data_IF_728187455956
#
_entry.id   IF_728187455956
#
_cell.length_a   1.000
_cell.length_b   1.000
_cell.length_c   1.000
_cell.angle_alpha   90.00
_cell.angle_beta   90.00
_cell.angle_gamma   90.00
#
_symmetry.space_group_name_H-M   'P 1'
#
loop_
_entity.id
_entity.type
_entity.pdbx_description
1 polymer ?
#
# COMPACT_ATOMS: atom_id res chain seq x y z
N UNK A 1 -6.80 -93.39 -49.69
CA UNK A 1 -7.69 -92.16 -49.09
C UNK A 1 -6.59 -91.19 -48.12
N UNK A 2 -5.67 -90.87 -48.97
CA UNK A 2 -4.63 -90.20 -47.84
C UNK A 2 -3.84 -89.44 -48.16
N UNK A 3 -3.81 -89.16 -49.77
CA UNK A 3 -2.97 -87.85 -50.78
C UNK A 3 -4.48 -86.67 -50.86
N UNK A 4 -5.60 -86.80 -50.49
CA UNK A 4 -6.45 -85.96 -50.43
C UNK A 4 -6.24 -84.99 -49.14
N UNK A 5 -5.96 -85.52 -48.01
CA UNK A 5 -6.39 -85.15 -46.53
C UNK A 5 -4.68 -84.34 -46.70
N UNK A 6 -3.88 -84.88 -46.62
CA UNK A 6 -1.93 -83.57 -46.95
C UNK A 6 -2.61 -82.91 -47.65
N UNK A 7 -3.07 -82.70 -48.75
CA UNK A 7 -3.38 -81.47 -49.58
C UNK A 7 -4.38 -80.15 -48.90
N UNK A 8 -5.45 -80.67 -48.01
CA UNK A 8 -6.27 -79.61 -47.13
C UNK A 8 -5.64 -79.42 -45.80
N UNK A 9 -4.55 -80.26 -45.74
CA UNK A 9 -3.90 -79.24 -44.51
C UNK A 9 -2.81 -78.22 -44.97
N UNK A 10 -2.61 -78.36 -45.87
CA UNK A 10 -1.60 -77.46 -46.35
C UNK A 10 -2.25 -76.21 -46.82
N UNK A 11 -3.32 -76.14 -47.23
CA UNK A 11 -4.26 -75.14 -47.69
C UNK A 11 -5.00 -73.93 -46.39
N UNK A 12 -5.64 -75.03 -45.38
CA UNK A 12 -5.36 -74.72 -44.16
C UNK A 12 -4.25 -74.22 -43.51
N UNK A 13 -3.13 -74.44 -43.57
CA UNK A 13 -1.67 -73.71 -42.82
C UNK A 13 -2.00 -72.72 -43.63
N UNK A 14 -1.71 -72.28 -44.48
CA UNK A 14 -1.27 -71.37 -45.59
C UNK A 14 -2.97 -70.33 -44.92
N UNK A 15 -3.92 -70.62 -44.90
CA UNK A 15 -5.26 -69.63 -44.63
C UNK A 15 -5.13 -68.96 -43.69
N UNK A 16 -4.67 -69.96 -42.52
CA UNK A 16 -3.99 -69.46 -40.90
C UNK A 16 -2.92 -68.47 -41.25
N UNK A 17 -1.99 -68.79 -42.00
CA UNK A 17 -0.85 -67.67 -41.89
C UNK A 17 -1.31 -66.75 -42.61
N UNK A 18 -1.57 -66.87 -43.77
CA UNK A 18 -2.49 -65.61 -44.52
C UNK A 18 -3.27 -64.51 -43.40
N UNK A 19 -3.88 -65.24 -42.55
CA UNK A 19 -4.94 -64.55 -41.46
C UNK A 19 -4.00 -63.49 -40.91
N UNK A 20 -2.56 -64.76 -39.98
CA UNK A 20 -1.84 -63.79 -39.23
C UNK A 20 -0.89 -62.76 -39.81
N UNK A 21 -0.96 -62.70 -41.01
CA UNK A 21 0.15 -62.39 -41.68
C UNK A 21 -1.33 -60.63 -41.80
N UNK A 22 -2.15 -60.91 -41.89
CA UNK A 22 -2.87 -59.51 -42.06
C UNK A 22 -3.35 -59.26 -40.68
N UNK A 23 -3.53 -60.11 -39.76
CA UNK A 23 -3.87 -59.62 -38.15
C UNK A 23 -2.41 -59.16 -37.92
N UNK A 24 -1.18 -58.78 -38.23
CA UNK A 24 0.33 -58.73 -38.31
C UNK A 24 0.50 -56.94 -38.89
N UNK A 25 -0.26 -56.73 -39.81
CA UNK A 25 -0.39 -55.54 -40.75
C UNK A 25 -1.70 -54.53 -40.28
N UNK A 26 -2.43 -54.76 -39.31
CA UNK A 26 -3.08 -54.33 -38.84
C UNK A 26 -2.67 -53.70 -37.52
N UNK A 27 -1.55 -53.63 -36.99
CA UNK A 27 -1.40 -52.52 -35.69
C UNK A 27 -1.96 -51.61 -36.38
N UNK A 28 -2.68 -50.46 -35.57
CA UNK A 28 -2.96 -49.17 -35.81
C UNK A 28 -1.39 -48.62 -35.72
N UNK A 29 -0.84 -48.01 -36.51
CA UNK A 29 0.00 -46.82 -36.33
C UNK A 29 -0.42 -45.70 -36.25
N UNK A 30 -1.77 -45.53 -35.46
CA UNK A 30 -1.46 -44.56 -34.41
C UNK A 30 -0.24 -44.43 -33.51
N UNK A 31 0.79 -44.13 -34.12
CA UNK A 31 1.25 -43.10 -33.47
C UNK A 31 0.65 -42.06 -33.32
N UNK A 32 -0.14 -42.04 -31.93
CA UNK A 32 0.13 -40.93 -30.77
C UNK A 32 1.62 -40.94 -30.70
N UNK A 33 2.03 -39.66 -31.74
CA UNK A 33 3.04 -38.67 -31.54
C UNK A 33 2.51 -38.15 -30.25
N UNK A 34 2.89 -38.58 -28.89
CA UNK A 34 2.49 -38.07 -27.76
C UNK A 34 2.88 -36.68 -28.32
N UNK A 35 2.20 -35.54 -28.17
CA UNK A 35 2.43 -34.27 -28.84
C UNK A 35 3.38 -33.80 -27.33
N UNK A 36 4.71 -33.81 -27.63
CA UNK A 36 5.77 -33.54 -26.99
C UNK A 36 5.60 -32.35 -26.68
N UNK A 37 4.97 -32.08 -25.35
CA UNK A 37 4.39 -30.70 -24.66
C UNK A 37 5.82 -30.47 -24.96
N UNK A 38 6.15 -29.38 -25.51
CA UNK A 38 6.85 -28.78 -25.66
C UNK A 38 6.63 -27.28 -25.10
N UNK A 39 7.08 -27.80 -23.80
CA UNK A 39 7.23 -25.92 -23.03
C UNK A 39 8.02 -25.45 -23.46
N UNK A 40 6.97 -24.07 -23.65
CA UNK A 40 7.98 -23.48 -24.50
C UNK A 40 7.99 -21.84 -23.57
N UNK A 41 9.24 -21.08 -23.41
CA UNK A 41 9.15 -19.99 -22.63
C UNK A 41 8.65 -18.46 -22.91
N UNK A 42 8.23 -18.65 -24.18
CA UNK A 42 7.47 -17.30 -25.24
C UNK A 42 6.04 -17.61 -24.74
N UNK A 43 5.54 -19.07 -24.62
CA UNK A 43 4.05 -19.40 -24.58
C UNK A 43 3.67 -19.24 -23.02
N UNK A 44 4.39 -19.67 -22.36
CA UNK A 44 4.40 -19.53 -20.99
C UNK A 44 4.51 -18.13 -20.28
N UNK A 45 5.46 -17.13 -20.79
CA UNK A 45 5.64 -15.91 -20.20
C UNK A 45 4.20 -15.07 -20.52
N UNK A 46 4.09 -15.05 -21.87
CA UNK A 46 2.58 -14.61 -22.66
C UNK A 46 1.38 -14.99 -21.92
N UNK A 47 1.38 -16.18 -21.37
CA UNK A 47 0.18 -16.36 -20.63
C UNK A 47 0.33 -16.20 -19.54
N UNK A 48 1.17 -16.04 -18.61
CA UNK A 48 1.71 -15.17 -17.18
C UNK A 48 1.19 -13.69 -16.98
N UNK A 49 1.67 -13.26 -18.17
CA UNK A 49 1.52 -11.60 -18.69
C UNK A 49 0.13 -11.84 -19.08
N UNK A 50 -0.65 -12.28 -19.72
CA UNK A 50 -2.01 -12.54 -20.26
C UNK A 50 -2.83 -12.39 -18.83
N UNK A 51 -2.78 -13.27 -18.07
CA UNK A 51 -3.50 -13.90 -16.87
C UNK A 51 -3.54 -12.59 -15.87
N UNK A 52 -2.41 -11.52 -16.01
CA UNK A 52 -1.49 -10.66 -14.86
C UNK A 52 -2.59 -9.13 -15.74
N UNK A 53 -2.49 -8.95 -16.50
CA UNK A 53 -3.78 -8.04 -17.23
C UNK A 53 -4.99 -8.18 -17.62
N UNK A 54 -5.79 -9.66 -17.37
CA UNK A 54 -7.01 -10.17 -17.33
C UNK A 54 -7.11 -9.90 -15.87
N UNK A 55 -6.42 -9.66 -14.61
CA UNK A 55 -6.42 -9.33 -13.40
C UNK A 55 -6.65 -10.37 -13.01
N UNK A 56 -6.16 -11.40 -13.45
CA UNK A 56 -6.32 -13.11 -13.03
C UNK A 56 -4.69 -13.27 -11.68
N UNK A 57 -4.67 -12.52 -10.69
CA UNK A 57 -3.07 -12.27 -9.78
C UNK A 57 -3.18 -13.51 -9.46
N UNK A 58 -3.70 -14.52 -9.11
CA UNK A 58 -3.40 -15.76 -8.26
C UNK A 58 -3.00 -16.59 -9.43
N UNK A 59 -3.38 -16.56 -10.39
CA UNK A 59 -3.59 -17.72 -11.83
C UNK A 59 -1.67 -17.27 -12.38
N UNK A 60 -1.87 -15.48 -12.27
CA UNK A 60 -0.32 -15.14 -12.94
C UNK A 60 1.07 -15.19 -11.96
N UNK A 61 0.38 -15.32 -11.18
CA UNK A 61 1.63 -15.78 -9.66
C UNK A 61 1.79 -17.31 -9.90
N UNK A 62 0.84 -17.92 -10.27
CA UNK A 62 0.98 -19.52 -10.62
C UNK A 62 2.28 -19.67 -11.62
N UNK A 63 1.68 -18.83 -12.96
CA UNK A 63 2.42 -19.25 -13.88
C UNK A 63 3.92 -18.31 -14.59
N UNK A 64 3.59 -17.38 -13.40
CA UNK A 64 5.00 -16.81 -13.51
C UNK A 64 6.23 -17.39 -12.73
N UNK A 65 5.98 -18.06 -12.03
CA UNK A 65 6.76 -19.13 -10.70
C UNK A 65 6.74 -20.24 -12.09
N UNK A 66 5.79 -21.09 -12.40
CA UNK A 66 5.84 -21.82 -13.48
C UNK A 66 6.99 -21.30 -14.44
N UNK A 67 7.16 -20.09 -14.79
CA UNK A 67 8.06 -20.09 -15.93
C UNK A 67 9.35 -19.74 -15.25
N UNK A 68 9.59 -19.59 -14.24
CA UNK A 68 10.76 -18.95 -13.14
C UNK A 68 10.84 -20.81 -12.87
N UNK A 69 10.24 -21.63 -12.80
CA UNK A 69 10.93 -23.17 -12.82
C UNK A 69 11.62 -23.65 -13.74
N UNK A 70 10.76 -23.44 -14.85
CA UNK A 70 11.31 -23.85 -15.89
C UNK A 70 12.46 -23.70 -17.10
N UNK A 71 12.46 -21.90 -16.75
CA UNK A 71 13.11 -20.74 -17.79
C UNK A 71 14.42 -19.86 -16.56
N UNK A 72 15.07 -20.73 -15.85
CA UNK A 72 15.64 -19.70 -14.34
C UNK A 72 16.41 -18.78 -15.63
N UNK A 73 17.11 -19.01 -16.52
CA UNK A 73 18.37 -18.36 -17.19
C UNK A 73 18.03 -17.46 -17.99
N UNK A 74 16.14 -17.44 -18.37
CA UNK A 74 15.87 -16.62 -19.53
C UNK A 74 15.96 -15.40 -18.99
N UNK A 75 16.52 -14.23 -19.89
CA UNK A 75 16.49 -12.99 -19.78
C UNK A 75 15.11 -11.95 -18.55
N UNK A 76 14.11 -13.17 -19.44
CA UNK A 76 12.91 -12.02 -18.49
C UNK A 76 12.58 -12.68 -17.11
N UNK A 77 13.31 -13.79 -16.26
CA UNK A 77 13.25 -13.85 -15.22
C UNK A 77 13.44 -13.48 -14.26
N UNK A 78 14.19 -12.00 -14.48
CA UNK A 78 14.13 -10.77 -13.41
C UNK A 78 12.73 -10.05 -13.77
N UNK A 79 12.11 -10.12 -14.67
CA UNK A 79 11.13 -9.47 -14.57
C UNK A 79 9.82 -10.22 -14.48
N UNK A 80 9.67 -11.50 -14.45
CA UNK A 80 8.69 -12.44 -13.98
C UNK A 80 8.65 -12.38 -12.21
N UNK A 81 9.87 -12.26 -11.57
CA UNK A 81 9.84 -12.30 -10.14
C UNK A 81 9.13 -10.43 -9.72
N UNK A 82 9.65 -9.85 -10.72
CA UNK A 82 9.05 -8.37 -10.24
C UNK A 82 7.57 -8.30 -10.81
N UNK A 83 7.04 -9.19 -11.90
CA UNK A 83 5.65 -9.36 -12.11
C UNK A 83 4.83 -9.95 -10.47
N UNK A 84 5.55 -11.24 -10.38
CA UNK A 84 4.77 -11.95 -8.88
C UNK A 84 4.07 -11.22 -8.18
N UNK A 85 5.31 -9.94 -7.54
CA UNK A 85 5.07 -8.87 -6.42
C UNK A 85 4.35 -8.01 -6.84
N UNK A 86 4.38 -7.85 -8.10
CA UNK A 86 3.04 -6.56 -8.68
C UNK A 86 1.95 -7.50 -8.38
N UNK A 87 1.68 -8.89 -9.04
CA UNK A 87 -0.15 -9.53 -8.83
C UNK A 87 0.01 -9.40 -7.82
N UNK A 88 0.21 -9.75 -6.25
CA UNK A 88 0.09 -9.46 -5.28
C UNK A 88 -0.32 -8.03 -4.62
N UNK A 89 0.52 -6.96 -5.18
CA UNK A 89 0.72 -5.67 -4.66
C UNK A 89 -0.99 -5.36 -5.70
N UNK A 90 -1.33 -5.63 -7.21
CA UNK A 90 -2.94 -5.67 -7.29
C UNK A 90 -3.65 -6.07 -6.85
N UNK A 91 -3.62 -7.28 -6.36
CA UNK A 91 -4.54 -7.98 -5.61
C UNK A 91 -5.00 -7.47 -4.09
N UNK A 92 -4.30 -6.46 -3.51
CA UNK A 92 -4.28 -5.97 -2.49
C UNK A 92 -3.34 -6.54 -1.18
N UNK A 93 -2.90 -7.66 -1.93
CA UNK A 93 -2.34 -8.46 -0.78
C UNK A 93 -1.01 -8.46 -0.49
N UNK A 94 -0.51 -7.23 0.46
CA UNK A 94 0.39 -6.21 0.48
C UNK A 94 1.90 -6.97 1.40
N UNK A 95 1.43 -7.65 2.03
CA UNK A 95 2.24 -8.87 3.02
C UNK A 95 3.37 -9.36 1.95
N UNK A 96 2.01 -10.39 1.23
CA UNK A 96 2.62 -11.26 -0.31
C UNK A 96 3.50 -10.56 -1.30
N UNK A 97 2.91 -9.52 -1.45
CA UNK A 97 3.49 -8.29 -2.54
C UNK A 97 4.91 -7.79 -2.06
N UNK A 98 5.43 -7.50 -0.68
CA UNK A 98 6.72 -7.37 0.01
C UNK A 98 7.44 -8.62 0.04
N UNK A 99 6.93 -9.72 0.42
CA UNK A 99 7.72 -10.84 0.17
C UNK A 99 8.12 -11.74 -1.35
N UNK A 100 7.53 -10.75 -2.29
CA UNK A 100 7.68 -11.74 -3.61
C UNK A 100 8.72 -10.27 -4.07
N UNK A 101 8.97 -8.81 -3.84
CA UNK A 101 9.83 -7.74 -4.30
C UNK A 101 11.17 -8.17 -3.42
N UNK A 102 11.35 -8.82 -2.04
CA UNK A 102 12.43 -9.42 -1.18
C UNK A 102 13.22 -9.55 -2.47
N UNK A 103 13.65 -10.71 -2.74
CA UNK A 103 14.54 -11.42 -4.42
C UNK A 103 15.18 -10.66 -5.17
N UNK A 104 14.10 -9.62 -5.76
CA UNK A 104 14.45 -8.82 -6.51
C UNK A 104 15.09 -7.60 -6.10
N UNK A 105 14.94 -7.11 -4.84
CA UNK A 105 15.65 -6.36 -4.12
C UNK A 105 17.15 -6.68 -3.52
N UNK A 106 17.06 -7.75 -3.43
CA UNK A 106 18.59 -8.20 -2.69
C UNK A 106 19.47 -8.61 -3.52
N UNK A 107 19.43 -8.90 -4.92
CA UNK A 107 20.31 -8.80 -5.82
C UNK A 107 21.65 -7.68 -5.80
N UNK A 108 22.99 -8.27 -5.88
CA UNK A 108 24.02 -7.59 -5.89
C UNK A 108 23.62 -6.09 -6.73
N UNK A 109 23.14 -6.17 -8.57
CA UNK A 109 23.07 -5.08 -9.52
C UNK A 109 22.00 -4.43 -9.12
N UNK A 110 21.89 -3.17 -8.70
CA UNK A 110 20.61 -2.50 -9.06
C UNK A 110 20.22 -1.91 -10.47
N UNK A 111 19.22 -2.45 -10.77
CA UNK A 111 18.62 -2.49 -12.08
C UNK A 111 17.03 -1.69 -11.93
N UNK A 112 16.41 -1.19 -13.28
CA UNK A 112 15.14 -0.67 -12.81
C UNK A 112 14.30 -1.67 -12.37
N UNK A 113 14.13 -2.19 -12.43
CA UNK A 113 13.23 -3.53 -11.83
C UNK A 113 13.70 -3.52 -10.38
N UNK A 114 14.78 -3.88 -9.66
CA UNK A 114 15.01 -3.69 -8.76
C UNK A 114 14.75 -2.38 -7.99
N UNK A 115 14.83 -0.51 -8.60
CA UNK A 115 14.23 0.45 -8.21
C UNK A 115 12.77 0.44 -8.44
N UNK A 116 12.53 -0.45 -8.78
CA UNK A 116 10.57 -0.98 -9.52
C UNK A 116 9.87 -1.04 -7.83
N UNK A 117 10.90 -2.25 -7.85
CA UNK A 117 10.52 -3.28 -6.25
C UNK A 117 10.95 -2.33 -4.97
N UNK A 118 11.82 -1.83 -4.77
CA UNK A 118 12.31 -0.80 -3.86
C UNK A 118 10.92 0.09 -3.30
N UNK A 119 10.38 0.49 -4.41
CA UNK A 119 9.39 1.92 -4.39
C UNK A 119 8.10 0.81 -3.93
N UNK A 120 7.70 -0.45 -4.65
CA UNK A 120 6.48 -1.17 -4.43
C UNK A 120 6.43 -1.34 -3.04
N UNK A 121 7.71 -2.08 -2.48
CA UNK A 121 7.57 -2.51 -1.05
C UNK A 121 7.41 -1.14 -0.14
N UNK A 122 8.07 -0.35 -0.24
CA UNK A 122 8.08 1.01 0.40
C UNK A 122 6.17 1.47 0.37
N UNK A 123 5.72 1.52 -1.19
CA UNK A 123 4.13 1.64 -0.93
C UNK A 123 3.14 0.64 -0.23
N UNK A 124 3.40 -0.74 -0.21
CA UNK A 124 3.25 -1.28 0.47
C UNK A 124 3.31 -1.66 2.64
N UNK A 125 4.02 -0.51 2.58
CA UNK A 125 4.78 -0.49 4.07
C UNK A 125 3.55 0.78 4.08
N UNK A 126 3.18 1.95 3.53
CA UNK A 126 2.36 2.77 3.21
C UNK A 126 0.94 2.15 3.56
N UNK A 127 0.63 1.12 2.61
CA UNK A 127 -0.88 0.98 2.89
C UNK A 127 -0.87 -0.01 3.56
N UNK A 128 -0.11 -0.20 4.49
CA UNK A 128 -0.13 -1.56 6.08
C UNK A 128 0.11 -0.17 6.66
N UNK A 129 0.31 1.03 7.11
CA UNK A 129 0.35 2.13 8.36
C UNK A 129 1.97 2.13 8.35
N UNK A 130 2.24 1.64 8.01
CA UNK A 130 3.88 1.55 8.39
C UNK A 130 5.06 1.76 7.98
N UNK A 131 4.69 3.66 8.05
CA UNK A 131 5.60 4.74 7.62
C UNK A 131 6.89 4.53 7.59
N UNK A 132 7.45 4.16 9.15
CA UNK A 132 8.88 4.00 9.49
C UNK A 132 9.48 3.03 8.64
N UNK A 133 9.28 1.99 8.29
CA UNK A 133 9.11 0.70 7.28
C UNK A 133 9.35 1.23 5.69
N UNK A 134 8.66 1.96 5.75
CA UNK A 134 8.18 2.51 3.88
C UNK A 134 9.67 3.20 3.80
N UNK A 135 10.17 4.29 4.86
CA UNK A 135 10.96 5.07 4.88
C UNK A 135 12.59 3.82 4.79
N UNK A 136 12.69 3.34 5.70
CA UNK A 136 13.74 2.44 5.46
C UNK A 136 14.20 1.59 4.54
N UNK A 137 13.00 1.22 3.52
CA UNK A 137 13.07 1.09 2.71
C UNK A 137 14.06 1.75 1.63
N UNK A 138 13.57 2.90 1.26
CA UNK A 138 13.55 3.72 0.47
C UNK A 138 15.48 4.46 0.63
N UNK A 139 15.75 4.78 1.61
CA UNK A 139 17.10 4.98 2.85
C UNK A 139 17.93 4.23 1.78
N UNK A 140 17.51 2.71 2.30
CA UNK A 140 17.98 1.51 1.62
C UNK A 140 18.42 1.55 0.16
N UNK A 141 17.47 2.75 -0.45
CA UNK A 141 17.72 2.62 -2.31
C UNK A 141 18.61 3.70 -2.34
N UNK A 142 18.50 4.80 -1.48
CA UNK A 142 19.63 5.26 -1.78
C UNK A 142 20.87 5.13 -1.67
N UNK A 143 21.26 4.48 -0.62
CA UNK A 143 22.57 4.01 -0.34
C UNK A 143 23.33 2.96 -1.84
N UNK A 144 22.17 2.49 -2.10
CA UNK A 144 23.00 1.30 -3.39
C UNK A 144 22.74 2.40 -4.95
N UNK A 145 21.98 3.65 -4.93
CA UNK A 145 22.36 3.89 -6.14
C UNK A 145 23.29 4.60 -6.25
N UNK A 146 23.94 5.10 -7.28
CA UNK A 146 24.61 5.82 -7.43
C UNK A 146 24.41 6.73 -8.42
N UNK A 147 23.39 6.78 -8.99
CA UNK A 147 22.28 8.21 -10.10
C UNK A 147 21.88 9.24 -8.64
N UNK A 148 22.25 10.16 -9.06
CA UNK A 148 21.97 11.59 -8.10
C UNK A 148 20.89 12.06 -8.50
N UNK A 149 19.82 12.10 -9.87
CA UNK A 149 18.79 12.29 -10.22
C UNK A 149 17.78 11.28 -9.08
N UNK A 150 18.37 9.71 -9.37
CA UNK A 150 17.65 9.08 -8.36
C UNK A 150 17.41 8.93 -6.51
N UNK A 151 18.52 9.72 -6.47
CA UNK A 151 18.53 9.81 -5.02
C UNK A 151 17.27 11.05 -4.99
N UNK A 152 17.84 12.32 -5.85
CA UNK A 152 17.04 13.41 -5.13
C UNK A 152 15.21 13.12 -5.73
N UNK A 153 14.96 12.06 -7.02
CA UNK A 153 13.36 11.74 -6.28
C UNK A 153 13.24 10.95 -5.16
N UNK A 154 13.95 10.09 -4.63
CA UNK A 154 13.80 9.38 -3.93
C UNK A 154 13.86 9.82 -2.26
N UNK A 155 14.53 11.46 -2.52
CA UNK A 155 14.61 12.36 -1.01
C UNK A 155 13.26 13.12 -1.35
N UNK A 156 12.56 13.58 -2.48
CA UNK A 156 11.49 13.78 -2.67
C UNK A 156 9.99 13.06 -1.85
N UNK A 157 10.47 12.00 -2.38
CA UNK A 157 9.74 10.89 -2.10
C UNK A 157 9.27 10.09 -0.36
N UNK A 158 10.57 10.02 -0.11
CA UNK A 158 10.76 10.75 1.65
C UNK A 158 9.71 11.78 2.38
N UNK A 159 9.94 12.92 1.78
CA UNK A 159 10.17 13.71 2.51
C UNK A 159 8.05 14.25 2.52
N UNK A 160 7.79 13.72 0.86
CA UNK A 160 5.95 13.57 1.21
C UNK A 160 5.66 12.32 2.33
N UNK A 161 6.43 11.23 2.07
CA UNK A 161 5.85 10.41 3.58
C UNK A 161 5.56 11.42 4.85
N UNK A 162 6.44 11.77 4.75
CA UNK A 162 6.93 12.80 6.52
C UNK A 162 5.66 13.80 6.26
N UNK A 163 5.59 14.67 5.34
CA UNK A 163 4.65 15.98 5.38
C UNK A 163 3.32 15.57 5.24
N UNK A 164 2.67 14.13 4.54
CA UNK A 164 1.44 13.57 4.46
C UNK A 164 1.27 13.17 6.25
N UNK A 165 2.11 12.91 7.04
CA UNK A 165 2.15 12.60 8.54
C UNK A 165 2.07 13.67 9.24
N UNK A 166 2.32 15.24 8.85
CA UNK A 166 2.86 16.56 9.78
C UNK A 166 4.17 16.35 10.48
N UNK A 167 4.87 15.79 9.81
CA UNK A 167 6.67 15.42 10.35
C UNK A 167 7.21 16.31 9.60
N UNK A 168 6.77 17.91 9.91
CA UNK A 168 7.58 18.70 9.18
C UNK A 168 8.98 18.66 9.27
N UNK A 169 9.75 18.46 10.42
CA UNK A 169 11.04 18.44 10.43
C UNK A 169 11.69 17.63 9.70
N UNK A 170 11.44 16.11 9.52
CA UNK A 170 12.09 15.53 8.67
C UNK A 170 11.74 15.57 7.53
N UNK A 171 10.51 16.29 6.95
CA UNK A 171 9.90 16.44 5.73
C UNK A 171 11.13 17.42 4.79
N UNK A 172 11.05 18.98 5.37
CA UNK A 172 11.96 19.58 5.13
C UNK A 172 13.63 19.27 5.29
N UNK A 173 13.67 18.42 6.10
CA UNK A 173 15.02 17.78 6.30
C UNK A 173 15.47 16.82 4.96
N UNK A 174 14.63 16.10 4.14
CA UNK A 174 14.69 15.48 3.24
C UNK A 174 14.27 16.15 1.81
N UNK A 175 13.22 17.37 1.60
CA UNK A 175 13.69 18.05 0.85
C UNK A 175 14.98 19.27 0.19
N UNK A 176 15.81 19.22 1.72
CA UNK A 176 16.95 20.15 1.58
C UNK A 176 18.07 19.19 1.68
N UNK A 177 17.67 18.03 1.19
CA UNK A 177 18.64 17.02 0.19
C UNK A 177 18.83 16.74 -0.78
N UNK A 178 17.62 17.34 -1.53
CA UNK A 178 17.57 18.01 -3.21
C UNK A 178 18.58 18.83 -3.55
N UNK A 179 19.02 18.02 -4.29
CA UNK A 179 20.61 18.80 -4.95
C UNK A 179 19.81 20.50 -5.95
N UNK A 180 20.37 21.32 -6.00
CA UNK A 180 20.00 22.46 -6.70
C UNK A 180 19.30 22.29 -7.85
N UNK A 181 20.05 21.73 -8.50
CA UNK A 181 20.07 21.65 -9.91
C UNK A 181 18.25 20.90 -10.24
N UNK A 182 17.91 20.14 -9.33
CA UNK A 182 16.74 19.24 -9.20
C UNK A 182 15.43 19.72 -8.53
N UNK A 183 15.90 21.21 -7.05
CA UNK A 183 15.14 21.89 -6.23
C UNK A 183 13.92 22.08 -7.68
N UNK A 184 14.14 22.66 -8.79
CA UNK A 184 12.66 23.46 -9.03
C UNK A 184 12.04 22.24 -9.93
N UNK A 185 12.77 20.97 -10.41
CA UNK A 185 12.11 20.15 -10.80
C UNK A 185 10.87 19.68 -9.53
N UNK A 186 11.32 19.44 -8.43
CA UNK A 186 10.76 18.80 -7.49
C UNK A 186 10.23 19.80 -6.45
N UNK A 187 10.24 20.99 -6.87
CA UNK A 187 9.30 22.04 -6.04
C UNK A 187 9.78 22.55 -4.80
N UNK A 188 10.80 21.87 -4.29
CA UNK A 188 11.23 21.12 -2.77
C UNK A 188 11.45 22.66 -1.78
N UNK A 189 11.94 24.39 -2.75
CA UNK A 189 11.64 24.95 -2.06
C UNK A 189 10.71 25.85 -1.67
N UNK A 190 9.71 25.52 -2.81
CA UNK A 190 8.23 26.04 -2.31
C UNK A 190 7.41 24.76 -1.68
N UNK A 191 8.01 23.48 -1.29
CA UNK A 191 7.24 22.53 -0.15
C UNK A 191 7.99 23.08 0.99
N UNK A 192 9.26 23.35 1.06
CA UNK A 192 9.92 24.12 2.52
C UNK A 192 8.76 25.00 2.88
N UNK A 193 8.35 26.23 2.08
CA UNK A 193 8.00 27.41 2.26
C UNK A 193 6.30 26.57 2.93
N UNK A 194 5.46 25.87 2.03
CA UNK A 194 4.13 25.38 2.42
C UNK A 194 4.48 24.80 3.46
N UNK A 195 5.67 23.99 4.28
CA UNK A 195 5.72 23.29 5.23
C UNK A 195 5.52 24.51 6.48
N UNK A 196 6.28 25.56 6.85
CA UNK A 196 6.14 26.86 7.04
C UNK A 196 4.69 27.58 7.57
N UNK A 197 3.88 27.67 6.02
CA UNK A 197 2.52 27.72 6.20
C UNK A 197 1.77 26.96 6.91
N UNK A 198 2.20 25.26 7.11
CA UNK A 198 1.35 24.59 7.73
C UNK A 198 1.51 24.67 9.11
N UNK A 199 2.58 25.07 9.41
CA UNK A 199 3.70 25.26 10.87
C UNK A 199 2.83 26.14 11.43
N UNK A 200 2.11 27.44 10.59
CA UNK A 200 1.36 28.69 11.16
C UNK A 200 0.23 28.17 11.70
N UNK A 201 -0.29 27.73 10.39
CA UNK A 201 -2.26 27.11 10.84
C UNK A 201 -2.42 26.94 11.69
N UNK A 202 -3.34 27.46 12.29
CA UNK A 202 -4.82 26.90 13.42
C UNK A 202 -3.66 26.54 14.71
N UNK A 203 -3.27 27.92 15.34
CA UNK A 203 -2.56 28.40 16.04
C UNK A 203 -3.60 28.21 17.49
N UNK A 204 -4.51 27.63 17.76
CA UNK A 204 -5.58 28.18 18.82
C UNK A 204 -4.78 27.35 19.65
N UNK A 205 -4.57 28.15 20.95
CA UNK A 205 -3.72 27.87 21.99
C UNK A 205 -4.77 27.12 22.98
N UNK A 206 -3.97 25.61 23.38
CA UNK A 206 -4.31 24.47 24.02
C UNK A 206 -4.30 25.17 25.55
N UNK A 207 -3.45 25.69 25.59
CA UNK A 207 -3.79 26.47 27.48
C UNK A 207 -4.94 27.66 27.63
N UNK A 208 -5.25 27.86 26.92
CA UNK A 208 -6.14 29.30 26.51
C UNK A 208 -7.11 28.58 26.40
N UNK A 209 -7.72 27.76 25.59
CA UNK A 209 -8.88 26.67 25.96
C UNK A 209 -9.17 26.55 26.74
N UNK A 210 -7.93 25.46 27.88
CA UNK A 210 -8.34 25.11 29.40
C UNK A 210 -9.06 26.16 30.04
N UNK A 211 -7.97 27.56 30.06
CA UNK A 211 -7.96 28.38 31.08
C UNK A 211 -9.77 29.40 31.05
N UNK A 212 -10.08 29.01 29.88
CA UNK A 212 -10.90 29.98 29.55
C UNK A 212 -12.15 28.68 29.77
N UNK A 213 -12.23 27.20 29.71
CA UNK A 213 -13.31 26.33 30.13
C UNK A 213 -13.44 26.51 31.66
N UNK A 214 -12.65 27.24 32.80
CA UNK A 214 -13.42 27.65 34.02
C UNK A 214 -14.57 28.14 34.01
N UNK A 215 -14.82 28.91 32.16
CA UNK A 215 -16.44 29.24 32.25
C UNK A 215 -16.77 28.23 31.96
N UNK A 216 -18.05 27.24 31.96
CA UNK A 216 -18.59 26.35 31.21
C UNK A 216 -18.30 27.04 29.99
N UNK A 217 -18.51 26.08 29.13
CA UNK A 217 -18.55 26.04 27.68
C UNK A 217 -17.64 26.94 26.88
N UNK A 218 -16.50 28.33 27.60
CA UNK A 218 -16.10 29.35 27.22
C UNK A 218 -14.63 29.13 26.26
N UNK A 219 -14.41 27.65 26.71
CA UNK A 219 -13.15 27.18 26.16
C UNK A 219 -13.70 26.45 24.88
N UNK A 220 -14.31 25.73 24.97
CA UNK A 220 -15.06 25.54 23.71
C UNK A 220 -15.61 26.70 22.71
N UNK A 221 -16.08 27.71 23.23
CA UNK A 221 -16.28 28.78 22.30
C UNK A 221 -15.11 29.43 21.62
N UNK A 222 -14.08 29.60 22.19
CA UNK A 222 -12.61 30.10 21.86
C UNK A 222 -12.37 29.28 20.77
N UNK A 223 -12.82 28.22 20.58
CA UNK A 223 -12.57 26.85 19.26
C UNK A 223 -13.01 27.07 18.68
N UNK A 224 -14.74 28.04 18.12
CA UNK A 224 -15.77 28.07 17.48
C UNK A 224 -16.40 26.63 17.52
N UNK A 225 -16.72 25.93 18.91
CA UNK A 225 -17.54 24.68 18.53
C UNK A 225 -18.72 25.27 19.40
N UNK A 226 -19.14 25.83 18.87
CA UNK A 226 -21.14 26.33 19.42
C UNK A 226 -21.64 25.27 20.60
N UNK A 227 -21.99 23.97 19.82
CA UNK A 227 -22.76 23.09 20.34
C UNK A 227 -22.02 22.57 21.87
N UNK A 228 -20.97 22.51 21.39
CA UNK A 228 -20.19 21.85 22.57
C UNK A 228 -20.52 22.86 23.70
N UNK A 229 -19.94 23.63 23.51
CA UNK A 229 -19.93 25.03 24.00
C UNK A 229 -21.74 25.20 25.17
N UNK A 230 -22.59 25.29 24.50
CA UNK A 230 -23.83 25.48 24.91
C UNK A 230 -24.36 23.98 25.71
N UNK A 231 -23.75 22.49 25.37
CA UNK A 231 -24.06 21.51 26.18
C UNK A 231 -23.07 21.78 27.57
N UNK A 232 -22.21 22.29 27.24
CA UNK A 232 -21.33 22.37 28.46
C UNK A 232 -21.97 23.54 29.25
N UNK A 233 -22.27 25.07 28.75
CA UNK A 233 -22.90 25.38 29.79
C UNK A 233 -24.71 25.26 30.82
N UNK A 234 -25.50 24.34 29.78
CA UNK A 234 -26.51 24.01 30.31
C UNK A 234 -26.16 22.56 31.41
N UNK A 235 -25.18 21.56 30.75
CA UNK A 235 -24.89 20.42 31.34
C UNK A 235 -24.13 20.76 33.35
N UNK A 236 -23.29 21.64 33.18
CA UNK A 236 -22.76 22.07 34.47
C UNK A 236 -23.59 23.52 34.95
N UNK A 237 -24.01 24.09 34.08
CA UNK A 237 -25.59 24.81 35.31
C UNK A 237 -26.32 24.14 35.65
N UNK A 238 -27.10 22.79 35.19
CA UNK A 238 -27.83 22.09 35.54
C UNK A 238 -27.73 21.88 36.96
N UNK A 239 -25.97 20.97 36.70
CA UNK A 239 -25.73 20.35 38.31
C UNK A 239 -25.34 21.06 39.38
N UNK A 240 -24.22 22.63 38.99
CA UNK A 240 -24.50 23.45 39.86
C UNK A 240 -25.80 23.86 40.95
N UNK A 241 -26.47 24.01 40.14
CA UNK A 241 -27.89 24.57 40.24
C UNK A 241 -28.75 23.46 41.31
N UNK A 242 -28.69 22.36 41.07
CA UNK A 242 -29.43 21.22 42.07
C UNK A 242 -28.33 20.11 43.23
N UNK A 243 -27.18 20.87 43.20
CA UNK A 243 -25.94 21.16 44.21
C UNK A 243 -26.07 21.91 45.00
N UNK A 244 -26.63 23.28 44.47
CA UNK A 244 -27.19 24.47 45.37
C UNK A 244 -28.29 24.15 46.04
N UNK A 245 -29.36 23.67 45.27
CA UNK A 245 -30.93 23.40 45.56
C UNK A 245 -30.98 22.23 46.60
N UNK A 246 -30.17 20.99 46.50
CA UNK A 246 -30.08 20.57 47.35
C UNK A 246 -29.34 20.49 49.07
N UNK A 247 -28.43 21.58 48.95
CA UNK A 247 -27.32 21.99 50.23
C UNK A 247 -28.79 22.72 50.58
N UNK A 248 -29.38 23.79 50.09
CA UNK A 248 -30.56 24.85 50.75
C UNK A 248 -31.46 24.26 51.24
N UNK A 249 -31.91 22.99 51.16
CA UNK A 249 -32.97 21.92 51.29
C UNK A 249 -32.55 21.14 52.53
N UNK A 250 -31.44 21.06 53.09
CA UNK A 250 -30.52 20.61 53.86
C UNK A 250 -30.23 19.21 53.23
N UNK A 251 -30.06 18.65 52.32
CA UNK A 251 -29.52 17.48 51.57
C UNK A 251 -28.42 17.31 51.05
N UNK A 252 -27.81 17.30 52.57
CA UNK A 252 -26.05 17.24 52.19
C UNK A 252 -25.49 16.14 51.72
N UNK A 253 -25.93 14.75 51.70
CA UNK A 253 -25.84 13.80 50.74
C UNK A 253 -25.95 14.02 49.85
N UNK A 254 -26.70 14.39 48.95
CA UNK A 254 -27.16 14.12 47.64
C UNK A 254 -26.66 15.64 47.10
N UNK A 255 -26.81 16.46 48.32
CA UNK A 255 -25.75 17.69 47.24
C UNK A 255 -23.96 17.24 47.54
N UNK A 256 -23.50 16.55 48.50
CA UNK A 256 -22.12 15.97 48.16
C UNK A 256 -22.27 15.11 46.84
N UNK A 257 -22.95 14.00 46.89
CA UNK A 257 -22.96 13.22 45.49
C UNK A 257 -23.21 14.11 44.22
N UNK A 258 -23.85 14.81 44.05
CA UNK A 258 -24.04 15.31 42.88
C UNK A 258 -23.27 16.78 42.82
N UNK A 259 -22.52 17.59 43.65
CA UNK A 259 -21.15 17.88 43.81
C UNK A 259 -19.94 17.46 43.50
N UNK A 260 -19.95 15.76 43.45
CA UNK A 260 -18.34 15.09 43.19
C UNK A 260 -19.03 14.51 41.57
N UNK A 261 -20.30 14.31 41.24
CA UNK A 261 -20.15 14.27 39.96
C UNK A 261 -19.91 14.91 38.94
N UNK A 262 -20.17 16.21 39.16
CA UNK A 262 -20.20 17.89 38.85
C UNK A 262 -18.63 17.87 38.34
N UNK A 263 -17.62 18.05 39.57
CA UNK A 263 -16.69 18.08 39.78
C UNK A 263 -15.76 17.68 38.62
N UNK A 264 -16.20 15.62 38.25
CA UNK A 264 -15.43 14.85 37.02
C UNK A 264 -15.89 15.94 35.75
N UNK A 265 -17.66 15.65 35.82
CA UNK A 265 -17.72 16.48 34.48
C UNK A 265 -16.65 17.87 34.31
N UNK A 266 -16.99 18.57 35.01
CA UNK A 266 -16.10 19.90 34.75
C UNK A 266 -14.76 19.82 35.00
N UNK A 267 -14.14 18.76 35.27
CA UNK A 267 -12.52 18.00 34.94
C UNK A 267 -12.32 17.81 33.51
N UNK A 268 -13.45 16.87 32.96
CA UNK A 268 -13.89 16.56 31.68
C UNK A 268 -13.67 17.55 30.41
N UNK A 269 -14.53 18.30 31.02
CA UNK A 269 -15.06 19.89 30.04
C UNK A 269 -13.40 20.63 29.73
N UNK A 270 -12.98 21.02 30.73
CA UNK A 270 -11.04 21.56 30.60
C UNK A 270 -10.63 20.59 29.67
N UNK A 271 -9.81 19.34 30.24
CA UNK A 271 -9.96 18.48 29.40
C UNK A 271 -10.12 18.15 27.98
N UNK A 272 -11.50 18.18 27.75
CA UNK A 272 -11.87 18.67 26.45
C UNK A 272 -11.62 19.54 25.52
N UNK A 273 -11.65 20.60 26.11
CA UNK A 273 -11.15 21.89 25.19
C UNK A 273 -10.21 22.18 24.88
N UNK A 274 -8.94 21.57 26.04
CA UNK A 274 -7.64 21.88 25.94
C UNK A 274 -7.43 20.76 24.45
N UNK A 275 -7.57 19.14 24.66
CA UNK A 275 -7.63 18.65 23.45
C UNK A 275 -8.26 18.70 21.78
N UNK A 276 -9.41 19.12 22.39
CA UNK A 276 -10.12 19.89 20.89
C UNK A 276 -9.42 20.99 20.26
N UNK A 277 -8.85 21.61 21.05
CA UNK A 277 -7.51 22.56 20.38
C UNK A 277 -6.57 22.28 19.37
N UNK A 278 -5.83 21.15 20.20
CA UNK A 278 -4.76 19.92 19.55
C UNK A 278 -5.82 19.52 18.31
N UNK A 279 -6.71 19.14 17.94
CA UNK A 279 -7.39 18.25 17.49
C UNK A 279 -7.91 19.53 16.39
N UNK A 280 -8.31 20.47 16.38
CA UNK A 280 -8.55 21.11 14.90
C UNK A 280 -7.60 22.26 14.68
N UNK A 281 -6.45 22.04 15.51
CA UNK A 281 -5.16 22.51 14.62
C UNK A 281 -4.60 21.48 13.55
N UNK A 282 -4.40 20.42 14.40
CA UNK A 282 -4.52 19.35 13.22
C UNK A 282 -4.63 18.73 12.40
N UNK A 283 -6.10 19.38 12.00
CA UNK A 283 -6.87 19.05 11.46
C UNK A 283 -7.00 20.10 10.15
N UNK A 284 -6.65 21.47 10.32
CA UNK A 284 -6.66 22.04 9.44
C UNK A 284 -5.33 22.13 8.68
N UNK A 285 -4.03 21.66 9.55
CA UNK A 285 -3.04 20.90 9.00
C UNK A 285 -2.75 20.21 7.86
N UNK A 286 -3.52 18.97 7.86
CA UNK A 286 -4.34 18.10 7.18
C UNK A 286 -5.01 18.41 6.37
N UNK A 287 -6.12 19.55 6.38
CA UNK A 287 -6.26 20.11 4.81
C UNK A 287 -5.89 20.75 4.00
N UNK A 288 -4.76 21.45 4.87
CA UNK A 288 -4.15 22.20 3.96
C UNK A 288 -3.18 21.45 3.11
N UNK A 289 -2.11 20.23 3.58
CA UNK A 289 -0.93 19.47 3.36
C UNK A 289 -2.02 18.27 1.87
N UNK A 290 -3.16 18.49 2.35
CA UNK A 290 -4.24 17.29 1.29
C UNK A 290 -4.43 18.64 0.29
N UNK A 291 -4.74 19.35 -0.08
CA UNK A 291 -4.85 20.68 -0.81
C UNK A 291 -3.72 20.94 -1.55
N UNK A 292 -2.64 20.52 -0.93
CA UNK A 292 -1.53 21.33 -1.27
C UNK A 292 -0.70 19.78 -2.08
N UNK A 293 -0.86 18.85 -1.75
CA UNK A 293 -0.78 17.56 -2.96
C UNK A 293 -1.62 17.19 -3.89
N UNK A 294 -2.84 17.80 -4.04
CA UNK A 294 -4.03 17.71 -4.71
C UNK A 294 -3.21 18.82 -6.32
N UNK A 295 -2.76 20.13 -5.57
CA UNK A 295 -2.38 20.80 -6.35
C UNK A 295 -0.81 20.56 -7.55
N UNK A 296 0.00 19.65 -6.12
CA UNK A 296 1.08 19.57 -6.43
C UNK A 296 1.15 18.46 -8.21
N UNK A 297 0.18 17.02 -7.78
CA UNK A 297 0.29 16.41 -8.46
C UNK A 297 -0.18 16.79 -9.56
N UNK A 298 -0.99 18.28 -10.15
CA UNK A 298 -0.90 18.20 -11.06
C UNK A 298 0.25 18.18 -12.12
N UNK A 299 1.06 18.88 -11.93
CA UNK A 299 2.41 19.55 -12.23
C UNK A 299 3.45 18.46 -12.41
N UNK A 300 3.73 17.58 -12.22
CA UNK A 300 4.77 16.76 -12.16
C UNK A 300 5.13 15.60 -13.26
N UNK A 301 5.50 15.69 -14.60
CA UNK A 301 5.90 14.62 -15.24
C UNK A 301 6.58 13.56 -14.84
N UNK A 302 5.62 11.73 -14.96
CA UNK A 302 6.06 10.87 -15.04
C UNK A 302 7.95 10.84 -15.24
N UNK A 303 8.88 10.67 -14.54
CA UNK A 303 10.70 10.12 -15.34
C UNK A 303 10.04 8.99 -16.25
N UNK A 304 10.52 8.86 -17.21
CA UNK A 304 10.49 7.76 -18.07
C UNK A 304 11.02 6.62 -17.57
N UNK A 305 12.01 6.81 -16.81
CA UNK A 305 12.52 5.16 -15.90
C UNK A 305 11.45 4.85 -15.14
N UNK A 306 10.53 5.33 -14.36
CA UNK A 306 9.55 4.76 -13.94
C UNK A 306 8.41 4.45 -14.73
N UNK A 307 8.59 4.25 -15.73
CA UNK A 307 7.02 3.66 -16.37
C UNK A 307 7.31 2.14 -16.31
N UNK A 308 6.39 1.96 -15.85
CA UNK A 308 6.08 -0.14 -15.37
C UNK A 308 4.61 -0.13 -14.81
N UNK A 309 3.99 -0.98 -14.15
CA UNK A 309 3.29 -1.18 -13.94
C UNK A 309 3.27 -1.93 -12.05
N UNK A 310 3.58 -0.54 -11.81
CA UNK A 310 3.70 -0.56 -10.22
C UNK A 310 3.84 1.53 -10.00
N UNK A 311 2.81 1.77 -10.08
CA UNK A 311 2.60 3.16 -9.54
C UNK A 311 0.92 3.30 -8.70
N UNK A 312 1.20 3.46 -7.49
CA UNK A 312 0.32 4.04 -6.50
C UNK A 312 0.76 5.06 -5.29
N UNK A 313 1.75 5.52 -5.69
CA UNK A 313 2.41 7.14 -5.35
C UNK A 313 1.09 7.88 -5.99
N UNK A 314 -0.10 7.55 -5.62
CA UNK A 314 -1.29 8.05 -6.59
C UNK A 314 -1.09 9.11 -7.77
N UNK A 315 -0.86 8.61 -8.77
CA UNK A 315 -1.26 9.75 -9.89
C UNK A 315 -2.46 8.68 -10.50
N UNK A 316 -3.56 9.67 -10.41
CA UNK A 316 -5.03 10.10 -10.36
C UNK A 316 -5.69 8.70 -9.61
N UNK A 317 -6.62 9.47 -9.07
CA UNK A 317 -7.88 8.48 -9.14
C UNK A 317 -8.33 8.29 -10.35
#
# INVERSE_FOLDING_TARGET
MTLLNHLNNYRALLFVLLLVAHATMRAPSSSIAGQIITIDADQQYEYADKAFHDGEFDRAVIEYRRFLDFFQKDERARKARFQIGSAYYKAERFTDAITAFLPVIQTETVDEFSIKSYRAVSECYLKLGQAKQAVAILEKLIDRVQDQNLKDHTYHSIGWIFLERLDFDHAESYFNKIRALNRKKYKADSLIQDIEKARSIGQKSPTTAGMLSVIPGAGYLYLERYQDALISCLVNGALIYAAYEAFDNDLYVLGGIISFVELGFYAGNIYGATTSAHKTNRSQQYDFIEKLKQRTMVGIQPDPRLKGIVFSLQYNF
#
